data_IF_691723870283
#
_entry.id   IF_691723870283
#
_cell.length_a   1.000
_cell.length_b   1.000
_cell.length_c   1.000
_cell.angle_alpha   90.00
_cell.angle_beta   90.00
_cell.angle_gamma   90.00
#
_symmetry.space_group_name_H-M   'P 1'
#
loop_
_entity.id
_entity.type
_entity.pdbx_description
1 polymer ?
#
# COMPACT_ATOMS: atom_id res chain seq x y z
N UNK A 1 -3.55 -42.86 -10.20
CA UNK A 1 -2.97 -41.32 -9.49
C UNK A 1 -3.77 -40.56 -8.93
N UNK A 2 -3.49 -40.02 -7.93
CA UNK A 2 -4.06 -39.12 -7.06
C UNK A 2 -4.37 -37.54 -8.19
N UNK A 3 -5.90 -37.03 -8.97
CA UNK A 3 -5.82 -36.33 -9.73
C UNK A 3 -6.32 -35.12 -9.28
N UNK A 4 -6.22 -35.16 -7.60
CA UNK A 4 -6.87 -34.19 -6.99
C UNK A 4 -5.88 -33.70 -6.10
N UNK A 5 -5.97 -32.47 -5.10
CA UNK A 5 -5.23 -31.94 -3.80
C UNK A 5 -6.02 -31.40 -3.16
N UNK A 6 -5.65 -31.06 -1.72
CA UNK A 6 -6.37 -30.12 -1.10
C UNK A 6 -6.37 -28.48 -0.66
N UNK A 7 -6.17 -28.00 -1.86
CA UNK A 7 -5.76 -26.42 -1.28
C UNK A 7 -7.06 -26.32 -1.28
N UNK A 8 -8.20 -26.37 -1.79
CA UNK A 8 -9.56 -25.66 -1.78
C UNK A 8 -9.96 -26.04 -0.42
N UNK A 9 -9.72 -27.47 0.15
CA UNK A 9 -9.78 -27.38 1.81
C UNK A 9 -9.00 -27.24 2.69
N UNK A 10 -7.77 -27.17 2.38
CA UNK A 10 -6.80 -25.87 3.79
C UNK A 10 -7.23 -24.56 3.70
N UNK A 11 -7.42 -24.01 2.43
CA UNK A 11 -7.67 -22.29 2.29
C UNK A 11 -8.28 -21.92 3.49
N UNK A 12 -9.45 -22.91 3.64
CA UNK A 12 -10.74 -22.44 4.37
C UNK A 12 -10.61 -23.02 5.41
N UNK A 13 -9.59 -23.63 6.21
CA UNK A 13 -9.48 -23.91 7.76
C UNK A 13 -9.64 -22.50 8.14
N UNK A 14 -10.16 -22.67 9.74
CA UNK A 14 -10.51 -21.36 10.18
C UNK A 14 -9.14 -19.97 10.55
N UNK A 15 -7.85 -21.18 11.34
CA UNK A 15 -6.43 -20.54 10.67
C UNK A 15 -5.95 -20.34 9.96
N UNK A 16 -6.09 -20.19 8.74
CA UNK A 16 -5.78 -20.06 7.46
C UNK A 16 -5.89 -18.65 6.95
N UNK A 17 -8.05 -19.07 7.48
CA UNK A 17 -8.43 -17.43 7.07
C UNK A 17 -8.02 -16.32 7.98
N UNK A 18 -7.78 -16.87 9.63
CA UNK A 18 -7.57 -15.59 10.43
C UNK A 18 -6.41 -15.21 10.18
N UNK A 19 -5.03 -16.07 9.31
CA UNK A 19 -4.54 -15.14 8.89
C UNK A 19 -4.23 -14.18 7.47
N UNK A 20 -5.17 -14.40 6.53
CA UNK A 20 -5.63 -13.46 5.32
C UNK A 20 -6.67 -12.79 6.14
N UNK A 21 -7.03 -12.76 7.65
CA UNK A 21 -8.27 -11.74 7.87
C UNK A 21 -7.19 -10.90 8.69
N UNK A 22 -6.04 -11.25 9.54
CA UNK A 22 -5.02 -10.48 9.94
C UNK A 22 -4.29 -9.49 9.16
N UNK A 23 -3.88 -10.18 8.04
CA UNK A 23 -3.53 -9.15 6.49
C UNK A 23 -4.53 -8.27 6.11
N UNK A 24 -5.35 -8.63 6.04
CA UNK A 24 -6.30 -7.37 5.51
C UNK A 24 -6.31 -6.35 6.98
N UNK A 25 -6.50 -6.62 8.21
CA UNK A 25 -6.80 -5.72 9.16
C UNK A 25 -5.51 -4.61 8.85
N UNK A 26 -4.03 -5.42 8.70
CA UNK A 26 -2.63 -4.67 8.94
C UNK A 26 -2.64 -4.01 7.43
N UNK A 27 -3.05 -4.35 6.38
CA UNK A 27 -3.32 -3.37 5.34
C UNK A 27 -4.01 -2.44 5.41
N UNK A 28 -5.33 -2.77 6.04
CA UNK A 28 -5.95 -1.54 6.09
C UNK A 28 -5.72 -0.44 6.75
N UNK A 29 -5.15 -0.80 8.04
CA UNK A 29 -4.41 0.12 8.89
C UNK A 29 -2.88 0.79 7.83
N UNK A 30 -2.59 -0.02 7.83
CA UNK A 30 -1.71 0.78 6.41
C UNK A 30 -2.07 1.39 5.70
N UNK A 31 -3.05 1.67 4.97
CA UNK A 31 -3.77 2.33 3.97
C UNK A 31 -4.51 3.46 4.83
N UNK A 32 -5.06 3.65 5.64
CA UNK A 32 -5.25 4.22 6.54
C UNK A 32 -4.58 5.35 7.09
N UNK A 33 -3.61 4.93 7.75
CA UNK A 33 -2.39 5.82 8.09
C UNK A 33 -1.82 6.55 6.92
N UNK A 34 -1.66 6.17 5.65
CA UNK A 34 -1.21 6.92 4.40
C UNK A 34 -1.98 7.74 3.58
N UNK A 35 -3.69 7.15 3.90
CA UNK A 35 -4.23 7.97 3.50
C UNK A 35 -4.51 9.22 4.35
N UNK A 36 -4.00 9.53 5.54
CA UNK A 36 -4.55 10.52 6.25
C UNK A 36 -2.96 11.74 6.27
N UNK A 37 -1.97 10.86 6.33
CA UNK A 37 -0.58 11.55 5.98
C UNK A 37 -0.90 12.33 4.37
N UNK A 38 -1.23 11.64 3.48
CA UNK A 38 -1.38 12.44 2.18
C UNK A 38 -2.55 13.41 2.29
N UNK A 39 -3.35 13.28 2.80
CA UNK A 39 -4.66 14.02 2.97
C UNK A 39 -3.43 15.65 3.86
N UNK A 40 -3.14 15.08 5.04
CA UNK A 40 -2.57 16.36 5.94
C UNK A 40 -1.53 17.34 4.88
N UNK A 41 -0.36 16.35 4.10
CA UNK A 41 0.42 16.76 3.03
C UNK A 41 0.06 17.85 2.13
N UNK A 42 -1.17 17.63 1.49
CA UNK A 42 -2.19 18.15 0.31
C UNK A 42 -2.82 19.75 1.00
N UNK A 43 -3.57 19.38 2.65
CA UNK A 43 -4.13 20.08 3.18
C UNK A 43 -3.13 21.63 3.94
N UNK A 44 -1.94 21.35 4.32
CA UNK A 44 -1.32 22.24 4.64
C UNK A 44 -0.95 23.20 3.82
N UNK A 45 -0.23 22.83 2.39
CA UNK A 45 0.06 24.04 1.90
C UNK A 45 -0.94 24.84 0.93
N UNK A 46 -2.35 24.37 0.88
CA UNK A 46 -3.34 24.61 0.37
C UNK A 46 -3.97 25.89 1.31
N UNK A 47 -3.84 25.14 3.11
CA UNK A 47 -4.25 25.92 3.61
C UNK A 47 -3.53 27.36 3.66
N UNK A 48 -2.42 27.25 3.61
CA UNK A 48 -1.43 28.29 3.72
C UNK A 48 -1.57 29.56 1.91
N UNK A 49 -2.11 29.06 1.40
CA UNK A 49 -2.03 29.68 0.21
C UNK A 49 -3.12 30.34 0.66
N UNK A 50 -4.70 29.66 0.74
CA UNK A 50 -6.02 30.25 1.00
C UNK A 50 -5.93 31.30 2.33
N UNK A 51 -5.07 31.11 3.46
CA UNK A 51 -5.25 31.67 4.37
C UNK A 51 -4.19 32.60 4.68
N UNK A 52 -2.97 32.59 3.99
CA UNK A 52 -1.93 33.78 4.20
C UNK A 52 -2.47 35.18 4.20
N UNK A 53 -2.96 35.32 3.00
CA UNK A 53 -3.34 36.77 1.95
C UNK A 53 -4.30 37.31 3.42
N UNK A 54 -4.88 36.32 4.26
CA UNK A 54 -5.86 37.41 5.43
C UNK A 54 -5.41 37.16 6.75
N UNK A 55 -4.66 36.05 7.04
CA UNK A 55 -3.86 36.02 8.24
C UNK A 55 -2.66 35.79 7.99
N UNK A 56 -1.78 36.62 7.71
CA UNK A 56 -0.20 36.61 7.68
C UNK A 56 0.53 36.15 8.83
N UNK A 57 0.36 35.91 10.07
CA UNK A 57 0.35 35.94 11.65
C UNK A 57 0.44 34.26 11.17
N UNK A 58 -0.70 33.59 10.17
CA UNK A 58 -0.48 32.44 10.26
C UNK A 58 0.32 31.52 9.68
N UNK A 59 0.92 31.92 8.46
CA UNK A 59 1.92 31.43 7.76
C UNK A 59 2.97 31.25 8.56
N UNK A 60 3.79 31.41 9.38
CA UNK A 60 5.08 31.08 10.36
C UNK A 60 4.48 29.48 10.97
N UNK A 61 3.41 29.23 11.49
CA UNK A 61 2.57 27.97 12.20
C UNK A 61 2.36 27.12 11.17
N UNK A 62 1.85 27.27 10.08
CA UNK A 62 1.57 26.76 9.08
C UNK A 62 2.96 25.49 8.84
N UNK A 63 3.65 26.34 8.29
CA UNK A 63 5.52 26.36 7.93
C UNK A 63 5.91 25.51 8.98
N UNK A 64 5.97 25.67 10.28
CA UNK A 64 6.35 24.88 11.28
C UNK A 64 5.38 23.39 11.11
N UNK A 65 4.14 23.01 11.31
CA UNK A 65 3.17 22.26 11.15
C UNK A 65 3.46 21.59 9.92
N UNK A 66 3.64 22.01 9.00
CA UNK A 66 4.68 21.26 7.53
C UNK A 66 5.97 21.08 8.14
N UNK A 67 6.80 21.17 8.59
CA UNK A 67 8.20 20.64 9.24
C UNK A 67 8.16 19.65 10.26
N UNK A 68 6.82 19.91 10.74
CA UNK A 68 6.62 18.60 11.78
C UNK A 68 6.59 17.65 11.01
N UNK A 69 5.31 17.63 10.39
CA UNK A 69 4.69 16.28 9.62
C UNK A 69 6.03 15.69 8.90
N UNK A 70 6.60 16.80 8.23
CA UNK A 70 7.65 16.27 7.24
C UNK A 70 8.78 14.81 8.74
N UNK A 71 8.77 15.41 9.45
CA UNK A 71 10.05 15.05 10.60
C UNK A 71 9.58 13.85 11.11
N UNK A 72 7.92 14.13 11.33
CA UNK A 72 7.33 12.64 11.84
C UNK A 72 7.02 11.73 10.83
N UNK A 73 6.97 12.08 9.36
CA UNK A 73 6.86 10.62 8.58
C UNK A 73 7.75 10.29 8.31
N UNK A 74 9.13 10.95 7.88
CA UNK A 74 10.10 10.46 7.60
C UNK A 74 10.92 9.76 8.96
N UNK A 75 11.04 10.09 10.66
CA UNK A 75 11.19 9.53 11.33
C UNK A 75 10.69 8.44 12.10
N UNK A 76 9.04 8.42 11.61
CA UNK A 76 8.33 7.03 12.93
C UNK A 76 7.31 6.81 11.31
N UNK A 77 6.49 7.03 10.89
CA UNK A 77 5.50 7.24 9.54
C UNK A 77 5.91 6.14 8.87
N UNK A 78 7.10 6.13 7.79
CA UNK A 78 7.97 5.50 7.46
C UNK A 78 8.53 4.19 7.76
N UNK A 79 9.07 4.28 9.05
CA UNK A 79 9.28 2.75 9.36
C UNK A 79 7.81 1.45 10.10
N UNK A 80 7.04 2.24 10.69
CA UNK A 80 5.97 2.17 10.65
C UNK A 80 5.21 1.50 9.74
N UNK A 81 4.85 1.84 8.53
CA UNK A 81 4.27 1.31 7.64
C UNK A 81 5.25 0.47 7.14
N UNK A 82 6.45 0.56 6.75
CA UNK A 82 7.62 -0.54 6.01
C UNK A 82 7.30 -1.82 7.09
N UNK A 83 6.89 -1.85 8.52
CA UNK A 83 6.64 -2.77 9.69
C UNK A 83 5.44 -3.24 9.19
N UNK A 84 4.02 -2.58 8.66
CA UNK A 84 3.14 -3.30 8.47
C UNK A 84 2.90 -3.88 7.26
N UNK A 85 3.73 -3.40 6.27
CA UNK A 85 4.01 -4.30 4.60
C UNK A 85 4.49 -5.21 5.13
N UNK A 86 6.20 -4.93 5.59
CA UNK A 86 6.61 -6.34 5.97
C UNK A 86 5.85 -7.33 7.08
N UNK A 87 4.83 -7.35 7.94
CA UNK A 87 4.15 -7.96 8.77
C UNK A 87 2.83 -8.77 7.88
N UNK A 88 2.54 -8.03 6.46
CA UNK A 88 1.62 -8.44 5.99
C UNK A 88 2.20 -9.57 4.45
N UNK A 89 3.11 -8.98 4.27
CA UNK A 89 3.77 -9.77 3.16
C UNK A 89 4.36 -11.19 4.20
N UNK A 90 4.41 -11.58 5.76
CA UNK A 90 4.70 -12.86 6.35
C UNK A 90 3.47 -13.30 6.48
N UNK A 91 2.50 -12.87 6.83
CA UNK A 91 1.39 -13.55 7.02
C UNK A 91 0.37 -13.78 6.01
N UNK A 92 0.70 -13.52 4.73
CA UNK A 92 0.39 -14.40 3.39
C UNK A 92 1.33 -15.13 2.75
N UNK A 93 2.69 -15.34 3.18
CA UNK A 93 3.27 -16.15 2.80
C UNK A 93 3.28 -17.15 4.10
N UNK A 94 2.96 -17.10 5.03
CA UNK A 94 2.50 -18.20 5.84
C UNK A 94 1.16 -19.39 5.70
N UNK A 95 0.30 -18.71 5.14
CA UNK A 95 -0.79 -18.81 5.03
C UNK A 95 -0.79 -19.56 3.38
N UNK A 96 0.33 -19.25 2.58
CA UNK A 96 0.23 -19.88 1.15
C UNK A 96 1.18 -21.04 1.38
N UNK A 97 2.44 -21.32 2.36
CA UNK A 97 3.45 -22.24 2.43
C UNK A 97 2.24 -23.35 3.53
N UNK A 98 1.67 -23.04 4.07
CA UNK A 98 0.45 -24.13 4.99
C UNK A 98 -0.33 -24.86 4.25
N UNK A 99 -1.04 -23.82 3.14
CA UNK A 99 -1.90 -24.41 2.04
C UNK A 99 -1.20 -24.84 1.06
N UNK A 100 -0.18 -24.88 0.27
CA UNK A 100 0.86 -25.03 -0.22
C UNK A 100 1.41 -26.73 0.47
N UNK A 101 1.42 -27.10 1.39
CA UNK A 101 2.52 -28.02 2.70
C UNK A 101 3.56 -27.46 1.73
N UNK A 102 4.31 -26.47 2.09
CA UNK A 102 5.78 -26.33 2.08
C UNK A 102 6.23 -25.70 3.42
N UNK A 103 8.09 -25.83 3.74
CA UNK A 103 7.95 -25.54 4.85
C UNK A 103 8.78 -24.04 4.64
N UNK A 104 8.51 -23.44 5.72
CA UNK A 104 8.45 -22.00 5.94
C UNK A 104 10.37 -21.70 5.78
N UNK A 105 10.40 -20.96 4.71
CA UNK A 105 11.64 -20.22 4.68
C UNK A 105 12.65 -19.34 5.97
N UNK A 106 13.08 -19.63 6.73
CA UNK A 106 13.24 -18.58 7.54
C UNK A 106 14.73 -17.68 7.40
N UNK A 107 15.26 -18.28 6.52
CA UNK A 107 16.47 -17.40 5.55
C UNK A 107 16.10 -17.05 4.92
N UNK A 108 14.64 -16.71 3.89
CA UNK A 108 14.12 -15.61 3.09
C UNK A 108 13.08 -14.61 3.68
N UNK A 109 12.28 -15.70 4.72
CA UNK A 109 11.00 -14.21 5.30
C UNK A 109 11.53 -13.98 6.77
N UNK A 110 12.43 -14.30 6.90
CA UNK A 110 12.84 -14.12 8.96
C UNK A 110 11.83 -15.57 10.09
N UNK A 111 11.73 -15.02 10.93
CA UNK A 111 10.58 -15.19 11.68
C UNK A 111 8.80 -14.93 11.25
N UNK A 112 8.08 -16.30 11.25
CA UNK A 112 6.53 -15.86 11.30
C UNK A 112 6.17 -15.27 12.17
N UNK A 113 4.94 -14.71 11.95
CA UNK A 113 4.28 -13.51 12.99
C UNK A 113 3.67 -14.59 14.33
N UNK A 114 3.99 -13.87 14.93
CA UNK A 114 3.44 -14.61 16.57
C UNK A 114 2.24 -14.80 16.31
N UNK A 115 1.66 -15.31 17.24
CA UNK A 115 0.10 -16.55 16.95
C UNK A 115 -0.99 -15.04 18.01
N UNK A 116 -0.30 -14.77 18.70
CA UNK A 116 -0.81 -13.57 19.61
C UNK A 116 -1.27 -12.22 18.95
N UNK A 117 -0.37 -12.38 18.39
CA UNK A 117 -0.38 -11.04 17.22
C UNK A 117 -1.28 -11.29 16.22
N UNK A 118 -1.55 -12.29 15.40
CA UNK A 118 -2.73 -12.79 14.23
C UNK A 118 -3.78 -12.92 15.30
N UNK A 119 -4.29 -13.55 16.27
CA UNK A 119 -5.24 -13.15 17.12
C UNK A 119 -5.54 -12.31 17.50
N UNK A 120 -4.90 -11.27 17.76
CA UNK A 120 -4.99 -9.82 18.03
C UNK A 120 -5.96 -9.09 16.59
N UNK A 121 -5.10 -9.44 15.79
CA UNK A 121 -5.29 -8.52 14.18
C UNK A 121 -6.66 -9.35 13.53
N UNK A 122 -6.80 -10.60 14.14
CA UNK A 122 -7.96 -11.46 13.65
C UNK A 122 -9.09 -11.32 14.23
N UNK A 123 -9.61 -10.70 15.43
CA UNK A 123 -10.17 -10.60 16.24
C UNK A 123 -11.14 -10.03 15.88
N UNK A 124 -11.11 -8.92 14.59
CA UNK A 124 -12.59 -7.94 14.52
C UNK A 124 -12.30 -8.52 13.04
N UNK A 125 -14.04 -8.86 13.36
CA UNK A 125 -14.44 -9.26 11.46
C UNK A 125 -14.68 -8.27 10.69
N UNK A 126 -14.21 -9.14 9.43
CA UNK A 126 -14.76 -8.40 8.04
C UNK A 126 -16.33 -8.26 7.88
N UNK A 127 -16.63 -7.36 6.97
CA UNK A 127 -18.01 -7.51 6.09
C UNK A 127 -18.15 -9.09 6.04
N UNK A 128 -19.49 -9.45 5.81
CA UNK A 128 -19.74 -10.60 5.45
C UNK A 128 -19.17 -11.36 4.08
N UNK A 129 -19.51 -10.69 3.10
CA UNK A 129 -19.01 -10.77 1.51
C UNK A 129 -17.21 -11.01 1.04
N UNK A 130 -16.61 -9.70 2.55
CA UNK A 130 -15.11 -9.84 2.55
C UNK A 130 -15.06 -11.20 3.11
N UNK A 131 -15.20 -11.55 4.42
CA UNK A 131 -15.52 -13.29 4.87
C UNK A 131 -15.36 -14.09 4.12
N UNK A 132 -16.61 -14.35 3.18
CA UNK A 132 -16.40 -15.70 2.13
C UNK A 132 -15.47 -15.26 1.42
N UNK A 133 -15.06 -13.82 0.44
CA UNK A 133 -13.70 -13.75 -0.33
C UNK A 133 -12.78 -14.67 0.53
N UNK A 134 -12.47 -14.41 1.53
CA UNK A 134 -11.13 -15.22 2.08
C UNK A 134 -10.94 -16.38 2.56
N UNK A 135 -12.10 -16.96 2.48
CA UNK A 135 -12.48 -18.70 2.43
C UNK A 135 -12.49 -19.15 0.73
N UNK A 136 -12.44 -18.70 0.01
CA UNK A 136 -12.63 -19.07 -1.33
C UNK A 136 -11.12 -18.03 -2.00
N UNK A 137 -9.44 -17.80 -1.25
CA UNK A 137 -9.13 -17.06 -2.34
C UNK A 137 -8.47 -17.47 -3.47
N UNK A 138 -8.07 -19.01 -3.24
CA UNK A 138 -7.44 -19.68 -4.72
C UNK A 138 -8.92 -20.52 -5.30
N UNK A 139 -8.63 -20.21 -6.80
CA UNK A 139 -9.48 -21.01 -7.44
C UNK A 139 -9.54 -22.31 -7.06
N UNK A 140 -11.12 -22.61 -6.89
CA UNK A 140 -11.43 -24.47 -7.11
C UNK A 140 -10.67 -25.54 -8.16
N UNK A 141 -10.30 -24.82 -9.28
CA UNK A 141 -9.70 -25.25 -10.25
C UNK A 141 -7.78 -25.91 -9.89
N UNK A 142 -7.49 -24.84 -8.85
CA UNK A 142 -5.82 -25.46 -8.50
C UNK A 142 -6.21 -26.89 -8.00
N UNK A 143 -7.43 -27.24 -7.34
CA UNK A 143 -7.70 -28.84 -6.60
C UNK A 143 -7.73 -30.15 -7.59
N UNK A 144 -8.27 -29.46 -8.61
CA UNK A 144 -8.68 -30.80 -9.86
C UNK A 144 -7.08 -31.42 -10.40
N UNK A 145 -6.00 -30.83 -10.14
CA UNK A 145 -5.01 -31.22 -10.68
C UNK A 145 -3.95 -31.58 -9.90
N UNK A 146 -2.90 -32.55 -9.65
CA UNK A 146 -1.98 -33.04 -9.14
C UNK A 146 -1.21 -31.51 -8.34
N UNK A 147 -0.71 -31.96 -6.69
CA UNK A 147 -0.81 -31.01 -6.16
C UNK A 147 0.64 -29.75 -6.00
N UNK A 148 2.08 -30.53 -7.07
CA UNK A 148 2.40 -29.73 -8.06
C UNK A 148 2.28 -28.99 -8.81
N UNK A 149 0.83 -29.14 -9.74
CA UNK A 149 0.62 -28.49 -10.44
C UNK A 149 -0.49 -27.08 -10.40
N UNK A 150 -1.05 -27.77 -9.12
CA UNK A 150 -1.97 -26.68 -8.36
C UNK A 150 -1.13 -25.80 -7.11
N UNK A 151 -0.05 -25.59 -7.01
CA UNK A 151 1.24 -24.85 -6.45
C UNK A 151 1.63 -23.85 -7.20
N UNK A 152 1.88 -24.34 -8.80
CA UNK A 152 2.36 -23.50 -9.67
C UNK A 152 1.54 -22.42 -10.13
N UNK A 153 -0.17 -22.90 -10.32
CA UNK A 153 -1.36 -22.06 -10.61
C UNK A 153 -1.47 -21.01 -9.72
N UNK A 154 -1.34 -21.45 -8.26
CA UNK A 154 -1.73 -20.54 -7.07
C UNK A 154 -0.65 -19.36 -7.24
N UNK A 155 0.78 -19.84 -7.12
CA UNK A 155 2.06 -18.75 -7.51
C UNK A 155 2.03 -17.87 -8.46
N UNK A 156 1.67 -18.35 -10.08
CA UNK A 156 1.50 -17.60 -11.05
C UNK A 156 0.03 -17.12 -10.76
N UNK A 157 -0.77 -17.25 -9.99
CA UNK A 157 -2.01 -16.34 -9.88
C UNK A 157 -1.48 -15.11 -8.87
N UNK A 158 -0.57 -15.33 -7.82
CA UNK A 158 -0.21 -14.30 -6.97
C UNK A 158 1.12 -13.21 -7.57
N UNK A 159 1.87 -13.72 -8.04
CA UNK A 159 2.75 -13.18 -9.00
C UNK A 159 2.17 -12.32 -10.18
N UNK A 160 1.31 -12.90 -10.87
CA UNK A 160 0.20 -11.90 -11.74
C UNK A 160 -1.16 -10.83 -11.36
N UNK A 161 -1.06 -11.08 -9.74
CA UNK A 161 -2.13 -10.21 -9.24
C UNK A 161 -1.25 -8.88 -8.62
N UNK A 162 0.00 -9.11 -8.20
CA UNK A 162 1.12 -8.37 -7.57
C UNK A 162 1.50 -7.43 -8.54
N UNK A 163 1.60 -7.86 -9.75
CA UNK A 163 2.49 -7.28 -10.83
C UNK A 163 1.08 -6.39 -11.56
N UNK A 164 -0.05 -6.45 -11.61
CA UNK A 164 -1.22 -5.59 -11.61
C UNK A 164 -1.35 -4.88 -10.88
N UNK A 165 -1.19 -4.89 -9.98
CA UNK A 165 -1.37 -4.35 -8.90
C UNK A 165 -0.12 -3.28 -8.56
N UNK A 166 1.07 -3.72 -8.95
CA UNK A 166 2.45 -2.27 -8.89
C UNK A 166 1.95 -1.55 -9.98
N UNK A 167 1.62 -2.35 -11.37
CA UNK A 167 1.59 -1.61 -12.43
C UNK A 167 0.24 -0.26 -12.39
N UNK A 168 -0.62 -0.84 -12.13
CA UNK A 168 -1.95 0.05 -11.65
C UNK A 168 -1.54 0.96 -10.77
N UNK A 169 -0.83 1.40 -9.62
CA UNK A 169 0.07 1.98 -8.29
C UNK A 169 0.48 3.07 -9.13
N UNK A 170 1.77 2.59 -10.17
CA UNK A 170 2.72 3.32 -10.33
C UNK A 170 1.73 4.26 -11.82
N UNK A 171 1.15 3.94 -12.33
CA UNK A 171 -0.27 4.18 -13.32
C UNK A 171 -1.01 5.73 -12.99
N UNK A 172 -1.64 5.30 -11.51
CA UNK A 172 -2.42 6.41 -11.09
C UNK A 172 -1.18 7.09 -10.67
N UNK A 173 -0.08 6.78 -9.61
CA UNK A 173 0.95 7.93 -9.29
C UNK A 173 1.19 8.69 -10.28
N UNK A 174 1.90 8.14 -11.67
CA UNK A 174 2.03 8.89 -12.48
C UNK A 174 1.02 9.88 -13.16
N UNK A 175 -0.01 9.66 -13.63
CA UNK A 175 -1.25 10.50 -14.10
C UNK A 175 -1.90 11.44 -12.86
N UNK A 176 -1.40 11.39 -11.48
CA UNK A 176 -1.50 12.06 -10.31
C UNK A 176 -0.67 13.03 -10.22
N UNK A 177 0.43 12.79 -10.66
CA UNK A 177 1.76 13.71 -10.60
C UNK A 177 1.62 14.58 -12.15
N UNK A 178 1.34 13.93 -13.16
CA UNK A 178 0.92 15.36 -14.48
C UNK A 178 0.19 15.82 -14.20
N UNK A 179 -1.28 15.49 -13.59
CA UNK A 179 -2.49 16.59 -13.67
C UNK A 179 -1.78 17.15 -12.82
N UNK A 180 -1.02 16.81 -11.24
CA UNK A 180 -0.90 18.05 -10.34
C UNK A 180 0.15 19.28 -11.33
N UNK A 181 1.18 18.90 -11.76
CA UNK A 181 2.27 19.56 -12.49
C UNK A 181 1.15 20.56 -13.93
N UNK A 182 0.56 20.06 -14.46
CA UNK A 182 -0.68 20.77 -15.06
C UNK A 182 -1.67 21.96 -14.41
N UNK A 183 -1.95 21.66 -13.30
CA UNK A 183 -2.46 22.65 -12.23
C UNK A 183 -1.65 23.67 -11.97
N UNK A 184 -0.31 23.36 -11.47
CA UNK A 184 0.48 24.11 -10.82
C UNK A 184 0.31 25.24 -12.28
N UNK A 185 1.04 25.11 -13.16
CA UNK A 185 1.40 25.55 -14.45
C UNK A 185 0.38 26.46 -14.83
N UNK A 186 -1.26 25.74 -14.66
CA UNK A 186 -2.28 26.80 -14.98
C UNK A 186 -2.34 27.68 -14.11
N UNK A 187 -2.27 27.75 -12.92
CA UNK A 187 -2.16 28.49 -11.25
C UNK A 187 -1.30 29.70 -11.49
N UNK A 188 0.12 28.86 -11.98
CA UNK A 188 1.19 30.39 -12.65
C UNK A 188 0.94 31.58 -13.51
N UNK A 189 0.13 30.49 -14.77
CA UNK A 189 -0.70 31.38 -15.63
C UNK A 189 -1.27 32.45 -15.33
N UNK A 190 -2.44 31.76 -14.50
CA UNK A 190 -3.48 32.86 -13.86
C UNK A 190 -3.36 33.90 -13.12
N UNK A 191 -1.96 33.74 -12.31
CA UNK A 191 -1.60 34.41 -11.61
C UNK A 191 -0.37 35.73 -12.75
N UNK A 192 -0.39 35.33 -13.99
CA UNK A 192 0.55 35.94 -14.65
C UNK A 192 2.53 36.00 -14.27
N UNK A 193 2.08 35.44 -14.06
CA UNK A 193 4.28 34.41 -13.87
C UNK A 193 4.59 34.63 -15.14
N UNK A 194 6.21 34.82 -15.10
CA UNK A 194 7.18 35.04 -16.17
C UNK A 194 7.69 33.37 -15.97
N UNK A 195 8.24 32.87 -17.10
CA UNK A 195 8.68 31.50 -17.13
C UNK A 195 10.06 31.43 -16.11
N UNK A 196 10.69 32.51 -15.52
CA UNK A 196 11.34 32.38 -14.80
C UNK A 196 10.77 31.86 -12.93
N UNK A 197 10.35 32.78 -13.22
CA UNK A 197 9.05 32.51 -11.38
C UNK A 197 8.22 31.07 -11.20
N UNK A 198 7.87 30.94 -12.94
CA UNK A 198 7.28 29.56 -12.94
C UNK A 198 7.70 28.42 -12.17
N UNK A 199 9.58 28.62 -12.93
CA UNK A 199 10.20 27.40 -12.41
C UNK A 199 11.05 27.42 -11.82
N UNK A 200 11.30 28.83 -10.97
CA UNK A 200 11.49 28.94 -9.94
C UNK A 200 10.39 28.25 -8.32
N UNK A 201 9.45 28.64 -8.65
CA UNK A 201 8.33 28.74 -7.59
C UNK A 201 7.55 26.89 -7.76
N UNK A 202 7.28 26.81 -9.10
CA UNK A 202 7.09 25.40 -9.37
C UNK A 202 7.70 24.61 -9.70
N UNK A 203 8.86 24.46 -10.54
CA UNK A 203 9.16 23.84 -11.49
C UNK A 203 10.32 22.91 -10.69
N UNK A 204 11.56 23.74 -10.07
CA UNK A 204 12.20 23.52 -8.87
C UNK A 204 11.55 22.08 -7.66
N UNK A 205 10.33 23.01 -7.10
CA UNK A 205 10.26 22.11 -5.90
C UNK A 205 9.54 20.60 -6.48
N UNK A 206 8.64 20.89 -7.61
CA UNK A 206 8.48 19.66 -8.18
C UNK A 206 8.85 18.74 -8.40
N UNK A 207 10.21 19.12 -9.30
CA UNK A 207 11.48 18.06 -10.06
C UNK A 207 11.14 16.47 -8.74
N UNK A 208 11.58 17.21 -7.39
CA UNK A 208 12.24 15.61 -6.78
C UNK A 208 10.47 14.93 -6.34
N UNK A 209 9.50 15.29 -6.94
CA UNK A 209 7.89 14.38 -6.63
C UNK A 209 8.43 13.85 -7.94
N UNK A 210 8.04 14.56 -8.95
CA UNK A 210 8.11 14.43 -10.18
C UNK A 210 9.19 12.65 -10.59
N UNK A 211 10.61 12.85 -9.96
CA UNK A 211 11.41 11.94 -10.38
C UNK A 211 11.32 10.85 -9.56
N UNK A 212 10.41 11.32 -8.07
CA UNK A 212 10.16 9.57 -7.38
C UNK A 212 9.25 9.09 -8.16
N UNK A 213 8.04 9.59 -8.57
CA UNK A 213 7.25 9.28 -9.12
C UNK A 213 7.38 8.04 -10.35
N UNK A 214 8.50 8.72 -11.02
CA UNK A 214 9.03 8.24 -11.90
C UNK A 214 9.68 6.44 -11.97
N UNK A 215 10.60 6.30 -10.51
CA UNK A 215 11.13 5.60 -10.05
C UNK A 215 10.53 4.89 -9.74
N UNK A 216 9.21 4.90 -9.19
CA UNK A 216 8.23 4.28 -8.70
C UNK A 216 7.41 3.52 -9.57
N UNK A 217 6.99 4.13 -10.26
CA UNK A 217 6.31 3.88 -12.01
C UNK A 217 7.06 2.31 -12.85
N UNK A 218 8.63 2.13 -12.17
CA UNK A 218 9.73 1.14 -13.09
C UNK A 218 9.71 -0.10 -11.83
N UNK A 219 9.40 -0.14 -10.75
CA UNK A 219 9.08 -0.94 -9.54
C UNK A 219 8.24 -1.95 -10.19
#
# INVERSE_FOLDING_TARGET
>A
MQMTNEISAKQSQPHLVALLRARECTYHAAKFTQGGLVVLTIALPVMSVLLSPRFPLLKPYLALAALVLLLLDTGIIERVQKERVKRGAKLIEEFDTQVFGLKWNRFVAGQQVDHEDVRRASAKLLSAKRESELASWYYVCASEVPLAFGRLICQRTNISYDARMRKKYGSTLLYGAIGLGVVLIVVGLIFNMNLSELMLAVGLPFAPFFTWVLREQRK
#
